data_IF_991399959607
#
_entry.id   IF_991399959607
#
_cell.length_a   1.000
_cell.length_b   1.000
_cell.length_c   1.000
_cell.angle_alpha   90.00
_cell.angle_beta   90.00
_cell.angle_gamma   90.00
#
_symmetry.space_group_name_H-M   'P 1'
#
loop_
_entity.id
_entity.type
_entity.pdbx_description
1 polymer ?
#
# COMPACT_ATOMS: atom_id res chain seq x y z
N UNK A 1 -2.14 1.22 -10.46
CA UNK A 1 -2.57 0.65 -9.21
C UNK A 1 -3.39 2.10 -8.36
N UNK A 2 -4.22 1.10 -7.94
CA UNK A 2 -5.26 1.88 -6.99
C UNK A 2 -4.91 2.59 -5.63
N UNK A 3 -3.63 1.94 -5.23
CA UNK A 3 -2.60 2.35 -4.22
C UNK A 3 -1.79 3.61 -4.59
N UNK A 4 -0.77 3.45 -5.43
CA UNK A 4 0.33 4.53 -5.68
C UNK A 4 0.21 5.04 -7.50
N UNK A 5 -0.64 4.35 -8.05
CA UNK A 5 -0.47 5.40 -9.27
C UNK A 5 0.34 4.75 -10.34
N UNK A 6 1.04 3.84 -9.65
CA UNK A 6 1.84 2.77 -10.87
C UNK A 6 1.27 2.07 -11.47
N UNK A 7 1.76 1.56 -12.69
CA UNK A 7 1.37 0.75 -13.47
C UNK A 7 0.81 -0.61 -12.95
N UNK A 8 -0.53 -1.38 -13.50
CA UNK A 8 -0.85 -2.28 -13.00
C UNK A 8 -2.21 -2.83 -14.18
N UNK A 9 -1.18 -4.54 -14.18
CA UNK A 9 -1.95 -5.12 -15.77
C UNK A 9 -3.21 -6.07 -14.98
N UNK A 10 -2.92 -6.65 -14.21
CA UNK A 10 -3.57 -7.52 -13.83
C UNK A 10 -4.16 -7.02 -11.49
N UNK A 11 -5.30 -7.81 -11.43
CA UNK A 11 -6.14 -7.82 -9.94
C UNK A 11 -5.04 -8.85 -8.55
N UNK A 12 -4.48 -8.29 -7.77
CA UNK A 12 -3.72 -9.02 -6.44
C UNK A 12 -4.92 -8.61 -5.19
N UNK A 13 -5.00 -9.71 -4.26
CA UNK A 13 -5.90 -9.71 -3.11
C UNK A 13 -7.17 -8.60 -3.85
N UNK A 14 -8.17 -8.72 -4.96
CA UNK A 14 -9.09 -8.22 -5.21
C UNK A 14 -8.99 -6.90 -6.07
N UNK A 15 -7.90 -6.01 -6.04
CA UNK A 15 -8.09 -4.92 -6.79
C UNK A 15 -6.86 -4.42 -7.32
N UNK A 16 -7.07 -4.27 -8.43
CA UNK A 16 -5.66 -3.28 -9.38
C UNK A 16 -4.92 -2.81 -8.71
N UNK A 17 -3.62 -3.29 -8.62
CA UNK A 17 -2.43 -3.14 -7.83
C UNK A 17 -1.22 -3.66 -8.82
N UNK A 18 0.32 -2.84 -8.43
CA UNK A 18 1.40 -3.18 -9.13
C UNK A 18 1.97 -3.97 -7.90
N UNK A 19 2.71 -4.94 -8.81
CA UNK A 19 3.53 -5.38 -7.88
C UNK A 19 4.55 -5.51 -6.42
N UNK A 20 5.04 -3.65 -6.75
CA UNK A 20 5.23 -3.47 -5.27
C UNK A 20 4.03 -2.84 -3.93
N UNK A 21 3.19 -3.08 -4.71
CA UNK A 21 1.68 -2.82 -3.35
C UNK A 21 1.38 -4.28 -2.93
N UNK A 22 1.23 -5.55 -3.82
CA UNK A 22 1.37 -6.67 -3.66
C UNK A 22 2.09 -7.21 -2.84
N UNK A 23 3.24 -7.39 -3.02
CA UNK A 23 4.22 -7.49 -1.99
C UNK A 23 4.36 -7.24 -0.70
N UNK A 24 3.91 -5.33 -0.67
CA UNK A 24 3.83 -4.95 0.42
C UNK A 24 3.25 -5.57 1.32
N UNK A 25 1.61 -5.48 0.85
CA UNK A 25 0.62 -6.47 1.90
C UNK A 25 0.79 -7.61 2.12
N UNK A 26 0.78 -8.45 0.92
CA UNK A 26 1.36 -9.70 1.37
C UNK A 26 2.23 -9.80 2.76
N UNK A 27 3.98 -9.36 2.72
CA UNK A 27 4.70 -9.56 4.05
C UNK A 27 4.00 -8.88 5.13
N UNK A 28 3.14 -7.53 5.15
CA UNK A 28 1.96 -6.72 5.85
C UNK A 28 1.02 -7.69 6.83
N UNK A 29 0.64 -8.27 6.59
CA UNK A 29 -0.60 -9.22 6.56
C UNK A 29 0.01 -10.59 7.20
N UNK A 30 1.32 -11.16 6.26
CA UNK A 30 1.38 -12.20 6.93
C UNK A 30 2.43 -12.40 8.00
N UNK A 31 3.53 -10.99 8.53
CA UNK A 31 4.29 -11.18 9.43
C UNK A 31 3.22 -10.24 10.61
N UNK A 32 2.17 -9.91 10.34
CA UNK A 32 1.04 -9.20 11.47
C UNK A 32 1.91 -7.84 11.91
N UNK A 33 2.35 -7.33 10.44
CA UNK A 33 3.20 -5.76 10.82
C UNK A 33 2.48 -4.86 11.18
N UNK A 34 2.84 -4.09 12.50
CA UNK A 34 1.90 -3.17 12.87
C UNK A 34 3.25 -1.50 12.28
N UNK A 35 2.38 -0.90 11.56
CA UNK A 35 2.81 0.56 11.28
C UNK A 35 2.55 1.70 12.37
N UNK A 36 3.54 2.48 12.54
CA UNK A 36 2.87 3.82 12.65
C UNK A 36 3.68 5.01 12.03
N UNK A 37 2.39 6.20 12.08
CA UNK A 37 2.63 7.24 11.27
C UNK A 37 3.51 8.01 11.88
N UNK A 38 4.91 8.70 11.87
CA UNK A 38 5.11 10.06 11.81
C UNK A 38 5.00 11.35 11.99
N UNK A 39 3.53 11.31 11.30
CA UNK A 39 3.14 12.57 10.52
C UNK A 39 1.38 12.42 11.33
N UNK A 40 0.45 13.11 10.12
CA UNK A 40 -0.87 13.16 10.56
C UNK A 40 -1.63 12.20 9.75
N UNK A 41 -0.97 10.87 9.68
CA UNK A 41 -1.83 9.63 8.83
C UNK A 41 -2.20 10.10 7.34
N UNK A 42 -1.74 11.42 7.17
CA UNK A 42 -2.40 11.74 5.80
C UNK A 42 -1.00 11.74 5.03
N UNK A 43 0.17 10.76 4.48
CA UNK A 43 1.03 10.69 3.61
C UNK A 43 0.75 10.90 2.47
N UNK A 44 1.16 11.51 1.36
CA UNK A 44 0.98 11.03 0.00
C UNK A 44 1.47 9.59 -0.15
N UNK A 45 0.96 8.79 -0.96
CA UNK A 45 1.38 7.17 -1.32
C UNK A 45 1.26 7.41 -3.18
N UNK A 46 2.65 7.94 -3.54
CA UNK A 46 2.58 7.89 -4.61
C UNK A 46 3.96 7.03 -5.12
N UNK A 47 3.97 6.69 -6.42
CA UNK A 47 5.10 5.86 -7.48
C UNK A 47 6.50 5.95 -6.32
N UNK A 48 6.25 7.21 -6.54
CA UNK A 48 7.75 7.68 -5.77
C UNK A 48 8.21 7.69 -4.07
N UNK A 49 6.79 8.21 -3.51
CA UNK A 49 6.98 8.65 -2.34
C UNK A 49 6.20 7.01 -1.00
N UNK A 50 5.39 6.24 -1.96
CA UNK A 50 5.41 5.22 -1.27
C UNK A 50 6.13 4.18 -0.21
N UNK A 51 6.79 4.04 -0.40
CA UNK A 51 7.72 3.71 0.93
C UNK A 51 8.04 4.56 1.80
N UNK A 52 7.78 6.08 1.71
CA UNK A 52 8.23 7.14 3.34
C UNK A 52 7.55 7.07 4.14
N UNK A 53 6.22 6.13 3.81
CA UNK A 53 5.61 5.94 5.14
C UNK A 53 4.52 4.67 5.00
N UNK A 54 5.33 3.77 5.46
CA UNK A 54 4.21 2.59 5.86
C UNK A 54 2.70 1.92 6.87
N UNK A 55 2.74 2.90 7.24
CA UNK A 55 1.44 2.89 7.77
C UNK A 55 0.26 4.02 6.51
N UNK A 56 0.67 4.90 6.07
CA UNK A 56 -0.32 5.41 5.52
C UNK A 56 -0.26 4.63 4.44
N UNK A 57 0.73 4.03 3.87
CA UNK A 57 -0.01 2.57 2.65
C UNK A 57 -0.46 2.01 2.96
N UNK A 58 -0.24 1.16 4.23
CA UNK A 58 -1.08 -0.14 4.84
C UNK A 58 -2.68 0.38 4.43
N UNK A 59 -3.08 1.51 5.38
CA UNK A 59 -3.64 1.92 5.34
C UNK A 59 -4.53 2.08 4.08
N UNK A 60 -4.18 2.75 3.30
CA UNK A 60 -4.56 2.99 1.64
C UNK A 60 -4.66 1.97 0.32
N UNK A 61 -3.95 0.34 1.18
CA UNK A 61 -4.11 -0.45 1.00
C UNK A 61 -5.41 -1.09 1.10
N UNK A 62 -5.87 -1.00 2.62
CA UNK A 62 -7.02 -1.41 2.91
C UNK A 62 -8.05 -0.63 2.60
N UNK A 63 -8.20 0.47 2.11
CA UNK A 63 -9.08 1.28 2.00
C UNK A 63 -9.62 1.15 0.65
N UNK A 64 -8.80 0.64 -0.54
CA UNK A 64 -9.04 0.23 -2.00
C UNK A 64 -9.49 -1.12 -1.83
N UNK A 65 -9.69 -1.84 -0.58
CA UNK A 65 -10.06 -3.11 -0.60
C UNK A 65 -9.27 -4.68 -0.92
N UNK A 66 -8.03 -3.94 -0.76
CA UNK A 66 -7.17 -4.86 -0.44
C UNK A 66 -7.21 -6.06 0.26
#
# INVERSE_FOLDING_TARGET
CSVCGDSAICLHYGVRTCEGCKGFFKRTVQKGAKYSCLAEKCCPVDKRRRNRCQFCRFQKCLAVGM
#
